data_IF_676380060585
#
_entry.id   IF_676380060585
#
_cell.length_a   1.000
_cell.length_b   1.000
_cell.length_c   1.000
_cell.angle_alpha   90.00
_cell.angle_beta   90.00
_cell.angle_gamma   90.00
#
_symmetry.space_group_name_H-M   'P 1'
#
loop_
_entity.id
_entity.type
_entity.pdbx_description
1 polymer ?
#
# COMPACT_ATOMS: atom_id res chain seq x y z
N UNK A 1 -0.30 -6.25 5.42
CA UNK A 1 0.77 -5.73 4.29
C UNK A 1 1.42 -5.07 5.26
N UNK A 2 2.36 -5.26 6.19
CA UNK A 2 2.70 -4.49 7.11
C UNK A 2 3.78 -3.20 6.84
N UNK A 3 3.77 -3.17 5.45
CA UNK A 3 4.66 -2.13 5.06
C UNK A 3 4.08 -1.58 3.96
N UNK A 4 2.75 -1.87 3.98
CA UNK A 4 2.34 -0.93 3.12
C UNK A 4 1.69 0.56 3.59
N UNK A 5 1.55 0.65 5.55
CA UNK A 5 1.48 1.40 5.95
C UNK A 5 2.50 2.29 6.25
N UNK A 6 3.93 1.52 6.82
CA UNK A 6 5.14 2.54 7.36
C UNK A 6 5.58 2.89 5.28
N UNK A 7 5.54 2.61 4.29
CA UNK A 7 5.65 3.57 3.25
C UNK A 7 4.59 4.16 3.09
N UNK A 8 3.71 4.44 3.24
CA UNK A 8 2.50 5.74 3.36
C UNK A 8 2.75 6.51 4.17
N UNK A 9 3.15 6.15 5.34
CA UNK A 9 3.57 7.25 6.14
C UNK A 9 4.74 7.94 5.81
N UNK A 10 5.95 7.16 5.77
CA UNK A 10 6.81 7.78 5.13
C UNK A 10 7.05 9.20 3.87
N UNK A 11 5.86 8.82 3.17
CA UNK A 11 6.04 9.87 2.05
C UNK A 11 4.99 10.65 2.28
N UNK A 12 4.50 10.48 3.60
CA UNK A 12 3.41 11.70 4.19
C UNK A 12 1.90 11.71 4.04
N UNK A 13 1.47 10.52 3.46
CA UNK A 13 0.27 9.99 2.94
C UNK A 13 -0.53 9.62 3.69
N UNK A 14 -2.58 10.20 3.55
CA UNK A 14 -2.97 9.67 3.86
C UNK A 14 -3.84 8.49 3.41
N UNK A 15 -4.73 7.95 3.69
CA UNK A 15 -4.95 6.62 3.19
C UNK A 15 -6.12 7.43 1.93
N UNK A 16 -6.99 8.56 2.42
CA UNK A 16 -7.38 9.50 1.05
C UNK A 16 -6.76 9.43 -0.03
N UNK A 17 -5.37 10.45 0.30
CA UNK A 17 -4.79 10.37 -0.96
C UNK A 17 -4.25 9.45 -1.76
N UNK A 18 -3.65 8.22 -0.79
CA UNK A 18 -3.05 6.99 -1.54
C UNK A 18 -3.81 6.66 -2.26
N UNK A 19 -5.47 6.85 -1.79
CA UNK A 19 -6.39 6.19 -2.59
C UNK A 19 -6.69 7.03 -4.18
N UNK A 20 -6.62 8.06 -4.01
CA UNK A 20 -7.17 8.75 -5.07
C UNK A 20 -5.50 8.75 -5.65
N UNK A 21 -4.58 8.58 -5.61
CA UNK A 21 -3.16 8.71 -6.36
C UNK A 21 -2.77 7.01 -6.85
N UNK A 22 -3.62 6.31 -6.59
CA UNK A 22 -3.30 5.07 -6.83
C UNK A 22 -4.67 4.38 -7.40
N UNK A 23 -5.51 5.03 -7.52
CA UNK A 23 -7.29 4.75 -7.76
C UNK A 23 -8.05 3.65 -7.31
N UNK A 24 -7.06 3.12 -6.14
CA UNK A 24 -7.35 1.85 -5.21
C UNK A 24 -8.55 2.27 -3.89
N UNK A 25 -9.91 1.36 -3.98
CA UNK A 25 -10.31 2.09 -3.01
C UNK A 25 -9.45 2.04 -1.40
N UNK A 26 -10.35 3.13 -0.35
CA UNK A 26 -9.42 3.67 1.01
C UNK A 26 -9.86 2.32 1.38
N UNK A 27 -11.10 2.26 1.54
CA UNK A 27 -11.28 0.49 1.91
C UNK A 27 -10.53 -0.64 1.96
N UNK A 28 -10.18 -0.78 0.69
CA UNK A 28 -9.25 -1.64 0.32
C UNK A 28 -8.09 -1.65 1.24
N UNK A 29 -7.41 -0.53 0.72
CA UNK A 29 -6.28 0.24 1.63
C UNK A 29 -6.12 -0.13 2.86
N UNK A 30 -6.93 0.30 3.87
CA UNK A 30 -7.21 0.18 4.93
C UNK A 30 -7.08 -1.44 5.67
N UNK A 31 -8.19 -2.14 4.38
CA UNK A 31 -8.00 -3.52 4.83
C UNK A 31 -6.41 -4.47 4.63
N UNK A 32 -5.62 -3.73 3.27
CA UNK A 32 -4.26 -4.44 3.31
C UNK A 32 -3.30 -3.82 4.37
N UNK A 33 -3.50 -2.52 4.91
CA UNK A 33 -2.66 -2.41 6.02
C UNK A 33 -2.93 -2.97 7.19
N UNK A 34 -4.20 -3.77 7.41
CA UNK A 34 -4.73 -4.42 8.41
C UNK A 34 -4.17 -5.98 8.02
N UNK A 35 -3.90 -5.97 7.64
CA UNK A 35 -3.06 -7.59 7.42
C UNK A 35 -3.54 -8.22 6.39
N UNK A 36 -5.13 -7.93 5.88
CA UNK A 36 -5.49 -8.74 4.59
C UNK A 36 -4.83 -8.80 3.39
N UNK A 37 -4.91 -9.91 2.68
CA UNK A 37 -3.78 -10.33 1.40
C UNK A 37 -4.51 -9.29 0.43
N UNK A 38 -4.23 -8.84 -0.70
CA UNK A 38 -4.80 -7.86 -1.82
C UNK A 38 -4.49 -8.76 -3.31
N UNK A 39 -5.25 -8.58 -3.92
CA UNK A 39 -4.72 -9.16 -5.42
C UNK A 39 -3.43 -8.35 -5.81
N UNK A 40 -2.59 -8.86 -6.66
CA UNK A 40 -1.47 -8.68 -7.15
C UNK A 40 -1.59 -7.28 -7.96
N UNK A 41 -2.76 -7.51 -8.87
CA UNK A 41 -2.98 -6.30 -9.81
C UNK A 41 -3.25 -4.63 -8.67
N UNK A 42 -3.60 -4.77 -7.48
CA UNK A 42 -4.00 -3.96 -5.92
C UNK A 42 -2.48 -3.66 -6.20
N UNK A 43 -2.01 -4.83 -5.51
CA UNK A 43 -0.48 -4.20 -5.11
C UNK A 43 0.42 -3.56 -6.35
N UNK A 44 0.05 -3.80 -7.62
CA UNK A 44 0.81 -3.12 -8.47
C UNK A 44 0.29 -1.48 -8.19
N UNK A 45 -0.66 -1.48 -8.68
CA UNK A 45 -1.33 0.50 -8.20
C UNK A 45 -0.65 0.72 -7.26
N UNK A 46 -0.87 0.15 -6.22
CA UNK A 46 -0.49 0.44 -4.47
C UNK A 46 1.14 1.36 -4.71
N UNK A 47 2.21 -0.24 -5.17
CA UNK A 47 3.10 0.45 -5.60
C UNK A 47 3.66 1.22 -6.49
N UNK A 48 3.25 1.55 -7.20
CA UNK A 48 3.27 2.68 -8.79
C UNK A 48 3.23 3.85 -7.91
N UNK A 49 1.65 4.19 -6.95
CA UNK A 49 1.89 5.16 -6.32
C UNK A 49 2.81 5.67 -5.45
N UNK A 50 3.21 4.42 -4.45
CA UNK A 50 4.19 5.37 -3.60
C UNK A 50 5.59 5.33 -4.73
N UNK A 51 6.02 4.44 -5.59
CA UNK A 51 7.00 4.69 -6.05
C UNK A 51 8.02 3.60 -5.44
N UNK A 52 7.68 2.49 -5.54
CA UNK A 52 8.23 1.56 -4.72
C UNK A 52 7.80 0.15 -5.55
N UNK A 53 9.12 -0.79 -5.31
CA UNK A 53 9.08 -1.95 -5.96
C UNK A 53 7.90 -2.79 -5.75
N UNK A 54 7.51 -3.68 -6.18
CA UNK A 54 6.25 -5.15 -4.91
C UNK A 54 6.66 -5.74 -4.29
N UNK A 55 8.40 -5.73 -4.71
CA UNK A 55 8.96 -6.40 -3.50
C UNK A 55 9.11 -5.59 -2.31
N UNK A 56 9.39 -4.82 -2.24
CA UNK A 56 9.44 -3.37 -1.01
C UNK A 56 7.98 -3.67 -0.36
N UNK A 57 7.09 -3.00 -1.44
CA UNK A 57 5.93 -3.07 -1.19
C UNK A 57 5.19 -4.74 0.08
N UNK A 58 5.75 -5.58 -0.62
CA UNK A 58 4.84 -6.99 0.26
C UNK A 58 5.95 -7.33 1.07
N UNK A 59 7.39 -6.86 1.66
CA UNK A 59 8.27 -7.36 2.41
C UNK A 59 7.71 -7.24 3.68
N UNK A 60 7.79 -8.17 4.82
CA UNK A 60 7.48 -8.25 6.10
C UNK A 60 8.74 -7.00 6.57
N UNK A 61 8.05 -6.15 7.38
CA UNK A 61 8.80 -4.90 8.31
C UNK A 61 9.82 -5.90 9.69
N UNK A 62 11.20 -6.19 9.42
CA UNK A 62 11.49 -6.89 10.48
C UNK A 62 12.00 -8.54 10.12
N UNK A 63 11.48 -8.73 8.92
CA UNK A 63 11.16 -9.86 8.00
C UNK A 63 12.48 -10.07 7.96
#
# INVERSE_FOLDING_TARGET
MSNLRKIRLERKLSVMKLSEISGVPRRTVQDLEGGNDGRVSTMIKLADALRVTLDELCREAGG
#
